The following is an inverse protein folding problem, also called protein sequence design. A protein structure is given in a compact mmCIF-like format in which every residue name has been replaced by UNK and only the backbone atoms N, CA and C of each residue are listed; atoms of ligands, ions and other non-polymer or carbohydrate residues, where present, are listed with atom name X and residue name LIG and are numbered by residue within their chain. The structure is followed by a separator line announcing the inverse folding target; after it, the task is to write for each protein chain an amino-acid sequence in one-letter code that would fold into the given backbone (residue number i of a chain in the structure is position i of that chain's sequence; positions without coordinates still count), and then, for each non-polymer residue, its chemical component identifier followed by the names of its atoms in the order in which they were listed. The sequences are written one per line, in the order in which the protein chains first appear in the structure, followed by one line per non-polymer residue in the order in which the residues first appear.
data_IF_460821811017
#
_entry.id   IF_460821811017
#
_cell.length_a   1.000
_cell.length_b   1.000
_cell.length_c   1.000
_cell.angle_alpha   90.00
_cell.angle_beta   90.00
_cell.angle_gamma   90.00
#
_symmetry.space_group_name_H-M   'P 1'
#
loop_
_entity.id
_entity.type
_entity.pdbx_description
1 polymer ?
#
# COMPACT_ATOMS: atom_id res chain seq x y z
N UNK A 1 9.47 -23.89 17.17
CA UNK A 1 10.48 -23.71 16.43
C UNK A 1 9.89 -23.62 15.08
N UNK A 2 9.46 -23.09 13.72
CA UNK A 2 9.07 -23.15 12.45
C UNK A 2 10.15 -22.92 11.55
N UNK A 3 10.46 -24.22 11.69
CA UNK A 3 11.10 -24.81 10.84
C UNK A 3 11.10 -24.66 9.19
N UNK A 4 11.52 -22.96 8.74
CA UNK A 4 11.66 -22.75 7.50
C UNK A 4 12.74 -23.61 6.59
N UNK A 5 12.13 -24.49 6.24
CA UNK A 5 12.71 -25.64 5.54
C UNK A 5 13.05 -25.05 4.10
N UNK A 6 12.91 -23.78 3.67
CA UNK A 6 12.79 -23.91 2.01
C UNK A 6 12.94 -22.45 2.19
N UNK A 7 13.56 -21.23 1.00
CA UNK A 7 14.02 -20.02 1.43
C UNK A 7 12.31 -19.25 0.55
N UNK A 8 11.66 -18.16 1.42
CA UNK A 8 10.04 -18.49 0.74
C UNK A 8 10.50 -17.10 -0.37
N UNK A 9 9.82 -17.97 -1.47
CA UNK A 9 9.69 -17.19 -2.64
C UNK A 9 9.02 -15.57 -2.57
N UNK A 10 9.98 -14.98 -2.17
CA UNK A 10 9.56 -13.42 -2.81
C UNK A 10 8.14 -13.40 -2.88
N UNK A 11 7.08 -12.93 -1.91
CA UNK A 11 5.92 -12.38 -2.28
C UNK A 11 5.14 -11.14 -3.15
N UNK A 12 5.32 -11.65 -4.42
CA UNK A 12 5.10 -10.50 -5.57
C UNK A 12 3.70 -10.18 -5.46
N UNK A 13 3.38 -9.58 -4.35
CA UNK A 13 2.60 -8.61 -4.53
C UNK A 13 2.28 -7.23 -4.79
N UNK A 14 1.60 -6.48 -5.12
CA UNK A 14 1.99 -5.22 -5.44
C UNK A 14 0.82 -4.62 -5.35
N UNK A 15 1.29 -3.11 -4.98
CA UNK A 15 0.47 -2.06 -4.09
C UNK A 15 -0.77 -2.39 -3.07
N UNK A 16 -1.88 -2.62 -3.76
CA UNK A 16 -3.16 -2.89 -3.33
C UNK A 16 -3.11 -4.36 -2.09
N UNK A 17 -3.36 -5.41 -3.21
CA UNK A 17 -2.70 -6.77 -2.89
C UNK A 17 -1.67 -6.78 -1.36
N UNK A 18 -1.05 -5.86 -1.33
CA UNK A 18 0.33 -6.12 -0.02
C UNK A 18 -0.35 -5.42 0.70
N UNK A 19 -1.42 -4.25 1.02
CA UNK A 19 -2.11 -4.03 2.12
C UNK A 19 -3.18 -5.00 2.19
N UNK A 20 -3.99 -5.53 1.96
CA UNK A 20 -4.14 -7.03 2.03
C UNK A 20 -4.24 -7.86 2.72
N UNK A 21 -2.58 -8.28 2.42
CA UNK A 21 -2.14 -9.15 2.77
C UNK A 21 -1.47 -8.71 4.57
N UNK A 22 -1.51 -7.25 4.31
CA UNK A 22 -0.83 -6.99 5.68
C UNK A 22 -2.11 -6.64 6.51
N UNK A 23 -2.82 -6.40 6.27
CA UNK A 23 -4.41 -6.98 7.06
C UNK A 23 -4.85 -8.20 7.85
N UNK A 24 -4.04 -9.33 6.74
CA UNK A 24 -4.99 -10.49 6.70
C UNK A 24 -3.42 -11.30 8.30
N UNK A 25 -2.42 -10.60 7.87
CA UNK A 25 -1.39 -11.43 8.79
C UNK A 25 -1.81 -10.67 9.89
N UNK A 26 -2.13 -9.18 10.39
CA UNK A 26 -2.37 -9.06 11.38
C UNK A 26 -3.44 -9.76 12.41
N UNK A 27 -4.49 -9.94 11.36
CA UNK A 27 -5.40 -11.07 12.11
C UNK A 27 -5.24 -11.94 12.58
N UNK A 28 -4.45 -12.61 11.70
CA UNK A 28 -3.80 -14.11 11.43
C UNK A 28 -2.88 -14.54 12.71
N UNK A 29 -2.25 -13.39 12.77
CA UNK A 29 -1.25 -12.92 14.29
C UNK A 29 -2.04 -12.92 15.57
N UNK A 30 -3.04 -12.07 15.85
CA UNK A 30 -3.87 -11.58 16.45
C UNK A 30 -4.91 -12.99 17.46
N UNK A 31 -5.08 -13.29 16.20
CA UNK A 31 -6.50 -14.49 16.69
C UNK A 31 -5.21 -15.72 16.77
N UNK A 32 -4.19 -16.24 16.03
CA UNK A 32 -3.26 -17.49 16.52
C UNK A 32 -2.27 -17.47 17.53
N UNK A 33 -2.39 -16.46 18.31
CA UNK A 33 -1.43 -16.12 19.76
C UNK A 33 0.54 -16.53 19.30
N UNK A 34 1.26 -15.99 18.43
CA UNK A 34 2.30 -16.71 17.94
C UNK A 34 3.32 -16.78 19.01
N UNK A 35 4.11 -17.80 19.26
CA UNK A 35 4.79 -17.76 20.30
C UNK A 35 5.76 -16.47 20.67
N UNK A 36 5.79 -15.97 22.09
CA UNK A 36 6.91 -14.87 22.29
C UNK A 36 7.93 -14.50 21.61
N UNK A 37 8.88 -15.45 20.77
CA UNK A 37 9.47 -15.15 20.10
C UNK A 37 9.38 -14.89 18.95
N UNK A 38 7.87 -14.65 18.28
CA UNK A 38 7.74 -13.54 17.23
C UNK A 38 7.16 -12.06 17.46
N UNK A 39 7.36 -11.46 18.56
CA UNK A 39 6.78 -10.24 19.58
C UNK A 39 7.01 -8.83 18.55
N UNK A 40 8.24 -9.09 18.36
CA UNK A 40 8.84 -7.91 17.04
C UNK A 40 8.22 -7.92 15.85
N UNK A 41 8.15 -9.21 15.37
CA UNK A 41 7.56 -9.32 13.97
C UNK A 41 5.95 -9.00 14.04
N UNK A 42 5.30 -9.36 14.95
CA UNK A 42 3.68 -8.74 15.58
C UNK A 42 3.73 -7.42 15.86
N UNK A 43 5.14 -6.60 16.34
CA UNK A 43 5.35 -5.33 16.56
C UNK A 43 4.92 -4.44 15.36
N UNK A 44 6.23 -5.43 14.43
CA UNK A 44 6.37 -4.57 13.07
C UNK A 44 5.01 -4.64 12.05
N UNK A 45 4.17 -6.01 12.09
CA UNK A 45 2.94 -5.63 11.28
C UNK A 45 1.74 -5.11 11.98
N UNK A 46 2.24 -4.78 13.04
CA UNK A 46 1.00 -3.72 13.67
C UNK A 46 1.29 -3.01 13.12
N UNK A 47 2.17 -2.26 13.29
CA UNK A 47 3.19 -0.53 13.20
C UNK A 47 2.64 -0.57 11.69
N UNK A 48 2.98 -1.62 10.69
CA UNK A 48 2.68 -1.06 9.52
C UNK A 48 1.28 -1.02 8.92
N UNK A 49 0.57 -1.97 9.61
CA UNK A 49 -0.68 -2.04 9.22
C UNK A 49 -1.75 -1.24 9.77
N UNK A 50 -1.25 -0.44 11.06
CA UNK A 50 -1.99 0.83 12.20
C UNK A 50 -1.60 2.02 11.01
N UNK A 51 0.07 2.49 10.40
CA UNK A 51 0.58 3.32 9.42
C UNK A 51 -0.59 3.22 8.02
N UNK A 52 -0.49 2.23 7.77
CA UNK A 52 -1.34 2.14 6.23
C UNK A 52 -2.78 2.79 6.64
N UNK A 53 -3.42 2.32 7.94
CA UNK A 53 -5.38 2.23 8.31
C UNK A 53 -5.18 3.54 8.23
N UNK A 54 -3.88 4.45 8.93
CA UNK A 54 -4.25 6.09 9.30
C UNK A 54 -4.18 6.50 7.96
N UNK A 55 -3.45 6.43 7.16
CA UNK A 55 -3.16 7.16 5.45
C UNK A 55 -4.38 6.85 4.77
N UNK A 56 -4.52 5.54 4.91
CA UNK A 56 -5.93 5.19 3.79
C UNK A 56 -7.48 5.65 4.29
N UNK A 57 -7.41 5.71 6.01
CA UNK A 57 -8.79 6.36 6.52
C UNK A 57 -8.56 7.85 6.46
N UNK A 58 -7.56 8.97 6.53
CA UNK A 58 -7.51 10.33 6.49
C UNK A 58 -8.06 10.67 4.93
N UNK A 59 -8.16 12.34 5.39
CA UNK A 59 -8.58 12.86 4.50
C UNK A 59 -7.30 13.60 3.73
N UNK A 60 -7.84 14.19 2.46
CA UNK A 60 -6.82 14.90 1.73
C UNK A 60 -5.96 15.80 2.71
N UNK A 61 -6.55 16.16 3.37
CA UNK A 61 -5.42 16.89 5.00
C UNK A 61 -5.98 16.78 5.72
N UNK A 62 -4.59 16.24 6.37
CA UNK A 62 -4.50 15.81 7.69
C UNK A 62 -4.88 16.19 8.59
N UNK A 63 -5.39 16.36 9.86
CA UNK A 63 -5.23 16.35 11.36
C UNK A 63 -4.12 16.53 12.11
N UNK A 64 -3.62 17.32 12.71
CA UNK A 64 -2.44 17.43 13.83
C UNK A 64 -2.06 16.40 14.04
N UNK A 65 -3.68 15.34 14.73
CA UNK A 65 -3.25 14.10 15.39
C UNK A 65 -3.18 12.80 14.65
N UNK A 66 -3.74 13.22 13.34
CA UNK A 66 -3.15 11.90 12.36
C UNK A 66 -1.94 11.55 11.98
N UNK A 67 -0.99 13.31 11.95
CA UNK A 67 0.06 13.41 11.52
C UNK A 67 1.41 12.68 12.76
N UNK A 68 0.86 13.37 14.05
CA UNK A 68 1.27 12.55 14.88
C UNK A 68 1.00 11.17 15.41
N UNK A 69 0.22 10.50 15.03
CA UNK A 69 -0.05 9.16 14.89
C UNK A 69 1.00 8.80 13.74
N UNK A 70 0.84 9.29 12.44
CA UNK A 70 1.20 8.35 11.10
C UNK A 70 3.22 8.55 11.65
N UNK A 71 3.85 9.66 12.38
CA UNK A 71 4.70 9.88 13.01
C UNK A 71 5.49 9.06 13.34
N UNK A 72 4.69 8.59 14.60
CA UNK A 72 4.99 7.79 16.01
C UNK A 72 4.48 6.32 15.38
N UNK A 73 3.59 6.05 14.84
CA UNK A 73 3.65 4.41 14.10
C UNK A 73 4.52 4.47 13.15
N UNK A 74 4.83 5.31 12.21
CA UNK A 74 5.58 4.59 11.25
C UNK A 74 7.35 4.54 12.09
N UNK A 75 7.50 5.79 12.62
CA UNK A 75 9.21 5.76 13.41
C UNK A 75 9.11 4.33 14.18
N UNK A 76 8.06 3.69 14.77
CA UNK A 76 7.84 2.46 15.92
C UNK A 76 8.26 1.21 14.44
N UNK A 77 7.74 1.40 13.20
CA UNK A 77 7.40 0.18 12.13
C UNK A 77 9.14 0.14 11.69
N UNK A 78 9.75 1.21 11.10
CA UNK A 78 11.36 1.50 10.97
C UNK A 78 12.40 1.14 12.08
N UNK A 79 11.69 1.10 13.37
CA UNK A 79 12.68 1.00 14.47
C UNK A 79 12.88 -0.54 14.53
N UNK A 80 11.30 -0.93 14.37
CA UNK A 80 11.27 -3.03 14.74
C UNK A 80 11.92 -3.43 13.41
N UNK A 81 11.88 -2.91 12.37
CA UNK A 81 11.78 -3.64 10.73
C UNK A 81 13.37 -3.45 10.86
N UNK A 82 14.41 -2.25 11.30
CA UNK A 82 15.51 -2.41 12.03
C UNK A 82 15.68 -3.70 12.16
N UNK A 83 15.62 -4.01 13.52
CA UNK A 83 15.96 -4.75 14.81
C UNK A 83 16.15 -6.00 14.22
N UNK A 84 14.78 -6.15 13.17
CA UNK A 84 14.29 -7.69 12.71
C UNK A 84 15.00 -7.80 11.64
N UNK A 85 16.08 -6.89 11.08
CA UNK A 85 17.51 -6.87 9.85
C UNK A 85 18.53 -7.28 10.84
N UNK A 86 18.40 -6.62 11.32
CA UNK A 86 20.22 -6.83 13.14
C UNK A 86 19.98 -8.23 13.09
N UNK A 87 18.81 -8.78 13.69
CA UNK A 87 18.25 -10.44 14.33
C UNK A 87 18.85 -11.14 12.96
N UNK A 88 18.23 -11.15 11.26
CA UNK A 88 17.88 -11.76 10.31
C UNK A 88 18.36 -10.65 9.14
N UNK A 89 19.27 -10.50 8.76
CA UNK A 89 20.14 -9.23 7.57
C UNK A 89 19.53 -10.06 5.92
N UNK A 90 19.70 -11.49 6.42
CA UNK A 90 19.09 -12.31 5.06
C UNK A 90 17.76 -12.69 4.82
N UNK A 91 17.22 -12.28 6.02
CA UNK A 91 15.24 -12.90 5.71
C UNK A 91 14.74 -11.20 5.57
N UNK A 92 15.44 -10.12 6.21
CA UNK A 92 14.94 -8.70 6.40
C UNK A 92 15.81 -7.60 6.09
N UNK A 93 15.70 -7.74 4.61
CA UNK A 93 16.96 -6.69 4.07
C UNK A 93 15.89 -5.42 4.21
N UNK A 94 17.25 -4.63 4.54
CA UNK A 94 16.54 -3.32 4.08
C UNK A 94 17.04 -2.58 2.21
N UNK A 95 16.45 -2.31 2.35
CA UNK A 95 16.44 -1.31 0.55
C UNK A 95 16.01 -0.48 0.64
N UNK A 96 16.50 0.50 -0.36
CA UNK A 96 16.61 2.10 -0.60
C UNK A 96 15.33 2.78 -0.34
N UNK A 97 13.95 1.99 -0.40
CA UNK A 97 13.02 2.26 -0.56
C UNK A 97 12.22 2.40 1.22
N UNK A 98 13.44 2.04 2.51
CA UNK A 98 12.87 2.74 3.70
C UNK A 98 13.70 4.07 3.70
N UNK A 99 14.70 4.05 3.22
CA UNK A 99 14.72 5.82 3.50
C UNK A 99 14.02 6.67 2.52
N UNK A 100 13.57 6.60 1.36
CA UNK A 100 12.11 7.32 0.82
C UNK A 100 10.78 7.27 2.15
N UNK A 101 10.96 6.18 2.90
CA UNK A 101 9.51 5.80 4.00
C UNK A 101 10.00 6.90 4.79
N UNK A 102 10.81 6.74 5.18
CA UNK A 102 11.59 7.29 6.56
C UNK A 102 11.39 9.14 6.21
N UNK A 103 11.55 9.90 5.02
CA UNK A 103 11.00 11.09 4.57
C UNK A 103 10.07 11.04 4.65
N UNK A 104 9.20 9.87 4.14
CA UNK A 104 7.41 10.30 4.12
C UNK A 104 7.08 10.76 5.41
N UNK A 105 7.82 9.91 6.43
CA UNK A 105 7.19 10.16 7.93
C UNK A 105 7.72 11.57 8.29
N UNK A 106 9.13 11.82 7.80
CA UNK A 106 9.76 12.53 8.89
C UNK A 106 10.12 14.27 8.29
N UNK A 107 9.65 14.34 7.01
CA UNK A 107 10.05 15.58 6.26
C UNK A 107 9.18 16.53 7.09
N UNK A 108 9.75 17.93 7.06
CA UNK A 108 8.64 19.09 8.44
C UNK A 108 7.68 19.63 6.77
N UNK A 109 8.13 19.49 5.76
CA UNK A 109 7.65 20.40 4.64
C UNK A 109 6.42 19.27 4.20
N UNK A 110 6.27 18.44 4.58
CA UNK A 110 4.96 17.38 4.69
C UNK A 110 3.76 17.50 6.17
N UNK A 111 4.62 17.75 6.63
CA UNK A 111 3.69 17.66 8.19
C UNK A 111 3.07 19.41 7.97
N UNK A 112 3.76 20.27 7.20
CA UNK A 112 3.57 21.84 7.31
C UNK A 112 2.38 21.80 6.57
N UNK A 113 2.45 21.27 5.03
CA UNK A 113 1.54 20.70 3.80
C UNK A 113 0.00 20.23 4.60
N UNK A 114 0.42 19.30 5.96
CA UNK A 114 -0.44 18.14 6.44
C UNK A 114 -1.64 17.44 5.31
N UNK A 115 -0.50 17.45 4.25
CA UNK A 115 -1.23 16.47 3.17
C UNK A 115 -1.23 15.28 3.03
N UNK A 116 -2.05 14.13 2.79
CA UNK A 116 -1.96 13.22 3.22
C UNK A 116 -1.29 12.63 2.22
N UNK A 117 -0.13 11.83 1.92
CA UNK A 117 0.82 11.23 1.17
C UNK A 117 0.52 10.19 0.31
N UNK A 118 -0.71 9.37 0.81
CA UNK A 118 -1.62 8.24 0.44
C UNK A 118 -1.89 8.64 -0.94
N UNK A 119 -2.27 10.19 -1.59
CA UNK A 119 -2.77 11.08 -2.30
C UNK A 119 -1.44 10.40 -3.54
N UNK A 120 -0.44 10.35 -3.16
CA UNK A 120 0.51 10.36 -4.01
C UNK A 120 1.32 8.92 -4.50
N UNK A 121 0.44 7.66 -3.91
CA UNK A 121 0.44 6.96 -4.16
C UNK A 121 0.23 6.27 -5.84
N UNK A 122 1.74 5.46 -6.14
CA UNK A 122 1.07 5.38 -7.67
C UNK A 122 0.32 3.89 -7.40
N UNK A 123 -0.63 3.37 -6.88
CA UNK A 123 -0.99 2.08 -6.77
C UNK A 123 -2.51 2.22 -8.52
N UNK A 124 -3.31 3.26 -8.26
CA UNK A 124 -4.09 3.82 -9.30
C UNK A 124 -2.97 3.47 -11.16
N UNK A 125 -2.32 4.28 -10.67
CA UNK A 125 -1.83 4.71 -11.85
C UNK A 125 -0.79 3.57 -12.25
N UNK A 126 -0.21 2.87 -11.89
CA UNK A 126 0.23 1.66 -11.75
C UNK A 126 -1.06 0.50 -12.41
N UNK A 127 -2.01 0.47 -11.96
CA UNK A 127 -3.30 -0.27 -13.02
C UNK A 127 -3.43 -0.20 -14.20
N UNK A 128 -3.47 1.38 -13.95
CA UNK A 128 -4.17 1.92 -15.46
C UNK A 128 -2.83 2.04 -16.46
N UNK A 129 -1.33 2.10 -16.05
CA UNK A 129 -0.68 1.85 -17.08
C UNK A 129 -0.50 0.69 -17.68
N UNK A 130 -0.72 -0.81 -16.46
CA UNK A 130 -1.19 -2.24 -17.38
C UNK A 130 -2.03 -2.06 -18.13
N UNK A 131 -3.29 -1.62 -17.56
CA UNK A 131 -4.70 -1.31 -18.57
C UNK A 131 -4.23 -0.58 -19.92
N UNK A 132 -3.64 0.36 -19.97
CA UNK A 132 -3.29 0.75 -20.94
C UNK A 132 -2.44 0.13 -21.65
N UNK A 133 -1.17 -0.52 -21.69
CA UNK A 133 -0.19 -1.45 -21.45
C UNK A 133 -0.55 -2.58 -22.78
N UNK A 134 -1.85 -3.58 -21.87
CA UNK A 134 -2.20 -4.63 -22.94
C UNK A 134 -3.60 -3.79 -23.86
N UNK A 135 -4.09 -2.46 -23.71
CA UNK A 135 -4.68 -2.13 -24.89
C UNK A 135 -3.70 -1.84 -26.35
N UNK A 136 -2.47 -1.26 -25.95
CA UNK A 136 -0.95 -0.85 -26.78
C UNK A 136 -0.66 -1.84 -27.84
N UNK A 137 -0.47 -3.42 -26.50
CA UNK A 137 -0.18 -4.45 -27.55
C UNK A 137 -0.86 -5.07 -28.30
N UNK A 138 -2.45 -4.41 -28.58
CA UNK A 138 -3.53 -5.00 -29.43
C UNK A 138 -3.61 -4.18 -30.66
N UNK A 139 -2.20 -2.73 -30.86
CA UNK A 139 -3.26 -2.18 -31.54
C UNK A 139 -2.10 -1.68 -32.31
N UNK A 140 -2.27 -1.20 -33.88
CA UNK A 140 -1.11 -1.09 -34.18
C UNK A 140 -0.19 0.54 -33.80
N UNK A 141 1.09 0.46 -34.25
CA UNK A 141 1.97 1.59 -33.95
C UNK A 141 1.04 3.23 -34.18
N UNK A 142 0.64 3.08 -35.10
CA UNK A 142 0.42 4.46 -35.78
C UNK A 142 -0.91 4.66 -35.58
N UNK A 143 -1.88 3.77 -35.05
CA UNK A 143 -3.38 4.22 -34.64
C UNK A 143 -3.35 3.79 -33.31
N UNK A 144 -2.46 3.70 -32.71
CA UNK A 144 -2.50 3.52 -31.00
C UNK A 144 -2.77 4.93 -29.74
N UNK A 145 -2.31 5.65 -30.06
CA UNK A 145 -2.77 6.89 -29.45
C UNK A 145 -4.43 7.12 -29.78
N UNK A 146 -4.94 7.41 -30.76
CA UNK A 146 -6.61 7.04 -31.02
C UNK A 146 -6.76 5.77 -30.05
N UNK A 147 -6.82 5.06 -30.89
CA UNK A 147 -7.30 3.44 -30.35
C UNK A 147 -7.47 3.33 -28.64
N UNK A 148 -6.37 3.76 -28.20
CA UNK A 148 -6.25 3.71 -26.53
C UNK A 148 -7.13 4.91 -26.16
N UNK A 149 -6.92 6.21 -26.63
CA UNK A 149 -7.89 7.18 -25.85
C UNK A 149 -9.62 6.72 -26.42
N UNK A 150 -10.23 6.39 -27.60
CA UNK A 150 -11.61 5.61 -27.56
C UNK A 150 -11.89 5.00 -26.86
N UNK A 151 -11.04 3.74 -26.46
CA UNK A 151 -10.98 2.45 -25.44
C UNK A 151 -11.44 2.90 -24.02
N UNK A 152 -10.06 4.23 -23.74
CA UNK A 152 -10.53 4.36 -22.09
C UNK A 152 -12.05 5.18 -22.01
N UNK A 153 -12.18 5.77 -23.09
CA UNK A 153 -13.35 6.56 -22.44
C UNK A 153 -14.62 5.53 -22.80
N UNK A 154 -14.85 5.07 -23.51
CA UNK A 154 -15.62 3.50 -23.65
C UNK A 154 -15.57 3.17 -22.19
N UNK A 155 -14.46 2.70 -21.46
CA UNK A 155 -14.48 1.81 -20.11
C UNK A 155 -14.45 2.63 -19.11
N UNK A 156 -14.24 4.02 -19.63
CA UNK A 156 -15.01 5.28 -18.54
C UNK A 156 -16.57 5.48 -18.23
N UNK A 157 -16.88 5.77 -19.27
CA UNK A 157 -18.40 5.55 -20.06
C UNK A 157 -19.06 4.16 -19.02
N UNK A 158 -18.75 3.32 -19.50
CA UNK A 158 -19.58 1.85 -18.50
C UNK A 158 -19.52 1.76 -17.19
N UNK A 159 -18.39 2.21 -16.74
CA UNK A 159 -18.01 2.33 -15.58
C UNK A 159 -19.21 3.53 -14.53
N UNK A 160 -18.89 4.93 -15.17
CA UNK A 160 -19.86 5.94 -14.59
C UNK A 160 -21.43 5.16 -14.89
N UNK A 161 -21.50 4.48 -15.72
CA UNK A 161 -23.42 4.33 -15.72
C UNK A 161 -23.28 3.39 -14.54
N UNK A 162 -22.61 2.21 -14.32
CA UNK A 162 -22.86 1.05 -13.42
C UNK A 162 -22.44 2.09 -12.67
N UNK A 163 -21.59 3.18 -11.80
CA UNK A 163 -21.60 3.94 -10.46
C UNK A 163 -23.38 4.73 -10.26
N UNK A 164 -23.99 5.24 -11.34
CA UNK A 164 -25.14 5.66 -11.85
C UNK A 164 -25.92 4.74 -10.92
N UNK A 165 -26.34 3.60 -11.81
CA UNK A 165 -27.61 2.68 -11.60
C UNK A 165 -27.40 2.23 -9.98
N UNK A 166 -26.00 1.73 -9.28
CA UNK A 166 -25.39 1.65 -7.62
C UNK A 166 -26.22 2.55 -7.26
N UNK A 167 -25.93 3.86 -7.19
CA UNK A 167 -26.55 4.86 -6.49
C UNK A 167 -28.02 5.42 -6.80
N UNK A 168 -28.49 4.86 -7.42
CA UNK A 168 -30.05 4.66 -7.83
C UNK A 168 -30.84 3.32 -7.18
N UNK A 169 -29.85 2.27 -6.68
CA UNK A 169 -30.37 1.32 -6.02
C UNK A 169 -30.40 1.10 -4.67
N UNK A 170 -29.18 2.02 -4.06
CA UNK A 170 -28.87 2.25 -2.64
C UNK A 170 -29.46 3.91 -2.13
N UNK A 171 -30.18 4.10 -3.29
CA UNK A 171 -31.10 5.34 -2.07
C UNK A 171 -32.66 5.12 -2.63
N UNK A 172 -33.26 3.55 -2.59
CA UNK A 172 -34.63 3.34 -2.36
C UNK A 172 -34.41 3.02 -1.01
#
# INVERSE_FOLDING_TARGET
MLCVRKPVKELHAKGYDAYIILQWLRWELETNAPPESCAKLMTCIWCADTFMNVLCGAQPFMSDVEIDNVQTVGNAFLKTFISLHHDQPKVWRLRPKFHLLWHVINDPALREASRNTSLDSTWLDEDWIKKVQKIMKKCHKTTAPKTLLQRYLVALRGKLSETREKKAFDGI
#
